data_IF_179012567254
#
_entry.id   IF_179012567254
#
_cell.length_a   1.000
_cell.length_b   1.000
_cell.length_c   1.000
_cell.angle_alpha   90.00
_cell.angle_beta   90.00
_cell.angle_gamma   90.00
#
_symmetry.space_group_name_H-M   'P 1'
#
loop_
_entity.id
_entity.type
_entity.pdbx_description
1 polymer ?
#
# COMPACT_ATOMS: atom_id res chain seq x y z
N UNK A 1 2.09 -22.39 12.36
CA UNK A 1 0.69 -21.83 11.43
C UNK A 1 0.20 -20.46 12.64
N UNK A 2 0.90 -19.79 12.02
CA UNK A 2 0.50 -18.14 13.29
C UNK A 2 -1.08 -17.95 13.35
N UNK A 3 -1.43 -17.68 15.29
CA UNK A 3 -2.72 -17.78 15.17
C UNK A 3 -3.34 -16.32 14.68
N UNK A 4 -2.67 -15.22 14.61
CA UNK A 4 -3.35 -13.92 13.68
C UNK A 4 -3.01 -13.83 12.08
N UNK A 5 -3.95 -13.42 11.50
CA UNK A 5 -3.84 -13.46 9.56
C UNK A 5 -3.50 -12.27 9.59
N UNK A 6 -2.85 -11.66 8.69
CA UNK A 6 -2.66 -10.12 7.87
C UNK A 6 -3.36 -9.70 7.32
N UNK A 7 -3.21 -8.10 7.72
CA UNK A 7 -4.29 -7.61 6.50
C UNK A 7 -3.70 -7.02 5.68
N UNK A 8 -4.22 -6.97 4.55
CA UNK A 8 -4.11 -6.48 3.19
C UNK A 8 -4.66 -5.12 2.64
N UNK A 9 -3.53 -4.20 2.41
CA UNK A 9 -4.16 -2.85 2.09
C UNK A 9 -4.30 -2.63 0.69
N UNK A 10 -5.26 -2.85 -0.12
CA UNK A 10 -5.48 -3.03 -1.86
C UNK A 10 -6.45 -1.71 -1.81
N UNK A 11 -5.38 -1.11 -2.92
CA UNK A 11 -5.77 0.14 -3.71
C UNK A 11 -4.85 0.45 -4.72
N UNK A 12 -5.12 1.53 -6.19
CA UNK A 12 -3.89 1.55 -7.12
C UNK A 12 -3.50 2.67 -6.20
N UNK A 13 -2.09 2.44 -6.43
CA UNK A 13 -1.11 3.41 -5.95
C UNK A 13 -1.37 5.27 -5.96
N UNK A 14 -1.26 5.89 -5.19
CA UNK A 14 -1.57 7.39 -4.97
C UNK A 14 -3.06 7.28 -3.84
N UNK A 15 -3.57 6.33 -3.51
CA UNK A 15 -4.66 6.81 -2.50
C UNK A 15 -4.47 6.84 -1.13
N UNK A 16 -3.45 7.46 -0.41
CA UNK A 16 -2.96 7.36 0.50
C UNK A 16 -2.41 6.22 1.72
N UNK A 17 -2.66 5.60 0.89
CA UNK A 17 -2.09 3.89 1.29
C UNK A 17 -0.69 3.71 2.13
N UNK A 18 0.51 4.77 1.98
CA UNK A 18 1.42 4.78 2.76
C UNK A 18 1.19 5.28 4.39
N UNK A 19 0.07 6.26 4.60
CA UNK A 19 -0.23 7.04 5.93
C UNK A 19 -1.01 5.71 6.37
N UNK A 20 -1.82 5.58 5.99
CA UNK A 20 -3.09 4.28 6.37
C UNK A 20 -2.48 3.23 7.14
N UNK A 21 -1.47 2.52 6.07
CA UNK A 21 -0.90 1.31 6.39
C UNK A 21 0.14 1.36 7.34
N UNK A 22 1.06 3.04 7.60
CA UNK A 22 1.17 2.96 9.27
C UNK A 22 0.58 3.27 10.13
N UNK A 23 -0.41 4.24 9.97
CA UNK A 23 -1.53 4.51 10.98
C UNK A 23 -1.61 3.25 11.56
N UNK A 24 -2.58 2.46 10.72
CA UNK A 24 -3.32 0.91 11.41
C UNK A 24 -2.19 0.33 11.83
N UNK A 25 -1.10 0.13 11.44
CA UNK A 25 0.11 -0.70 11.93
C UNK A 25 0.79 -0.32 13.01
N UNK A 26 0.68 1.16 13.58
CA UNK A 26 0.84 1.52 14.79
C UNK A 26 0.07 1.14 15.74
N UNK A 27 -1.32 0.34 15.77
CA UNK A 27 -1.85 -0.41 16.78
C UNK A 27 -0.87 -1.11 17.77
N UNK A 28 -0.69 -1.32 19.27
CA UNK A 28 -0.51 -2.47 20.42
C UNK A 28 -0.27 -3.79 19.48
N UNK A 29 -1.34 -4.34 18.86
CA UNK A 29 -1.63 -5.78 18.57
C UNK A 29 -0.45 -6.23 16.99
N UNK A 30 -0.50 -4.96 16.26
CA UNK A 30 -0.71 -5.11 14.78
C UNK A 30 1.12 -4.99 14.64
N UNK A 31 1.78 -4.81 13.29
CA UNK A 31 2.72 -4.42 12.94
C UNK A 31 2.86 -4.08 11.52
N UNK A 32 2.97 -2.87 11.34
CA UNK A 32 2.70 -2.28 10.50
C UNK A 32 4.00 -2.63 9.26
N UNK A 33 4.03 -2.84 8.32
CA UNK A 33 5.48 -3.18 7.38
C UNK A 33 5.29 -2.01 6.17
N UNK A 34 6.73 -1.41 5.93
CA UNK A 34 6.70 -0.52 4.62
C UNK A 34 6.37 -1.48 3.23
N UNK A 35 6.23 -1.06 2.18
CA UNK A 35 6.09 -2.08 1.12
C UNK A 35 6.97 -3.16 0.65
N UNK A 36 6.59 -4.52 0.43
CA UNK A 36 8.06 -5.29 0.76
C UNK A 36 8.12 -6.33 -0.22
N UNK A 37 6.41 -6.04 -1.14
CA UNK A 37 6.28 -6.68 -2.41
C UNK A 37 6.33 -8.82 -2.31
N UNK A 38 6.14 -9.12 -1.45
CA UNK A 38 6.38 -10.72 -1.42
C UNK A 38 5.27 -11.18 -2.09
N UNK A 39 3.79 -10.57 -2.37
CA UNK A 39 2.87 -10.97 -3.05
C UNK A 39 2.71 -10.98 -4.20
N UNK A 40 3.65 -10.68 -5.44
CA UNK A 40 4.11 -10.31 -6.30
C UNK A 40 5.01 -11.24 -7.68
N UNK A 41 5.69 -11.83 -6.51
CA UNK A 41 6.92 -13.13 -7.17
C UNK A 41 6.60 -14.06 -6.70
N UNK A 42 7.16 -15.47 -7.09
CA UNK A 42 6.98 -16.82 -6.41
C UNK A 42 8.03 -16.98 -5.12
N UNK A 43 9.62 -16.84 -5.35
CA UNK A 43 10.59 -16.93 -4.70
C UNK A 43 11.62 -15.57 -4.52
N UNK A 44 12.17 -15.71 -3.31
CA UNK A 44 13.22 -15.25 -2.72
C UNK A 44 14.51 -14.74 -3.75
N UNK A 45 14.22 -15.81 -4.57
CA UNK A 45 15.42 -15.13 -6.34
C UNK A 45 15.07 -14.48 -6.95
N UNK A 46 13.88 -14.42 -7.35
CA UNK A 46 12.29 -13.35 -8.05
C UNK A 46 12.48 -12.14 -7.66
N UNK A 47 12.26 -12.57 -6.35
CA UNK A 47 12.03 -11.18 -5.60
C UNK A 47 13.62 -10.37 -5.44
N UNK A 48 14.72 -10.45 -4.90
CA UNK A 48 16.06 -10.42 -5.33
C UNK A 48 16.19 -9.81 -6.15
N UNK A 49 15.32 -10.41 -7.55
CA UNK A 49 15.99 -9.86 -8.96
C UNK A 49 15.21 -8.71 -9.57
N UNK A 50 13.77 -8.22 -8.20
CA UNK A 50 12.81 -6.99 -8.67
C UNK A 50 14.06 -5.65 -9.09
N UNK A 51 14.89 -5.48 -8.40
CA UNK A 51 15.63 -3.90 -8.72
C UNK A 51 15.85 -3.92 -10.13
N UNK A 52 16.26 -4.94 -11.02
CA UNK A 52 16.94 -4.97 -11.91
C UNK A 52 16.02 -4.78 -12.85
N UNK A 53 14.62 -4.75 -13.22
CA UNK A 53 14.04 -4.62 -13.93
C UNK A 53 13.70 -3.04 -13.92
N UNK A 54 13.17 -2.59 -14.87
CA UNK A 54 12.85 -0.86 -15.28
C UNK A 54 11.74 -0.55 -14.85
N UNK A 55 11.70 0.61 -13.52
CA UNK A 55 10.81 1.00 -12.85
C UNK A 55 10.76 0.50 -11.56
N UNK A 56 11.56 -0.73 -11.41
CA UNK A 56 11.23 -1.23 -9.72
C UNK A 56 12.36 -1.59 -8.82
N UNK A 57 13.35 -0.36 -9.46
CA UNK A 57 14.49 -0.04 -8.35
C UNK A 57 14.51 -0.26 -6.93
N UNK A 58 13.29 0.42 -6.22
CA UNK A 58 12.81 0.25 -4.67
C UNK A 58 12.26 -0.78 -4.09
N UNK A 59 11.71 -1.58 -5.26
CA UNK A 59 10.71 -2.66 -4.37
C UNK A 59 11.36 -3.77 -3.78
N UNK A 60 12.65 -3.94 -3.53
CA UNK A 60 13.31 -4.49 -2.36
C UNK A 60 13.36 -3.79 -1.08
N UNK A 61 13.94 -2.54 -1.25
CA UNK A 61 13.82 -1.69 0.05
C UNK A 61 13.38 -1.90 0.97
N UNK A 62 12.04 -2.17 0.96
CA UNK A 62 11.41 -2.10 2.39
C UNK A 62 11.46 -3.56 3.06
N UNK A 63 11.50 -4.30 2.66
CA UNK A 63 11.38 -5.94 3.49
C UNK A 63 13.19 -5.68 3.85
N UNK A 64 14.30 -5.30 2.59
CA UNK A 64 15.31 -5.23 3.41
C UNK A 64 15.20 -4.47 4.75
N UNK A 65 14.68 -3.56 4.97
CA UNK A 65 14.85 -2.46 6.28
C UNK A 65 13.90 -3.83 7.06
N UNK A 66 12.93 -4.28 7.25
CA UNK A 66 12.30 -5.06 8.10
C UNK A 66 13.27 -5.77 8.28
N UNK A 67 13.63 -6.81 7.34
CA UNK A 67 14.43 -7.92 8.29
C UNK A 67 15.82 -7.21 9.04
N UNK A 68 16.17 -6.29 8.48
CA UNK A 68 17.05 -5.78 9.13
C UNK A 68 17.04 -5.18 10.55
N UNK A 69 15.95 -4.62 10.73
CA UNK A 69 14.98 -4.18 11.91
C UNK A 69 14.24 -5.67 12.92
N UNK A 70 14.09 -6.06 12.40
CA UNK A 70 13.84 -7.26 13.35
C UNK A 70 15.04 -8.59 13.66
N UNK A 71 15.96 -8.21 12.68
CA UNK A 71 17.08 -9.27 12.98
C UNK A 71 18.28 -8.89 13.91
N UNK A 72 18.59 -7.40 14.02
CA UNK A 72 19.15 -6.75 14.16
C UNK A 72 18.67 -5.43 15.43
N UNK A 73 17.65 -5.30 15.20
CA UNK A 73 17.19 -3.99 16.29
C UNK A 73 17.79 -2.86 15.70
N UNK A 74 18.33 -2.30 14.74
CA UNK A 74 18.30 -1.64 13.74
C UNK A 74 18.59 -1.25 11.90
N UNK A 75 18.61 -0.07 11.45
CA UNK A 75 18.61 -0.29 9.82
C UNK A 75 20.22 1.00 9.50
N UNK A 76 20.78 -0.50 9.74
CA UNK A 76 22.38 0.75 9.01
C UNK A 76 22.75 0.03 7.55
N UNK A 77 23.95 -0.01 6.98
CA UNK A 77 23.85 -0.24 5.42
C UNK A 77 24.84 -1.89 6.37
N UNK A 78 25.62 -2.19 6.88
CA UNK A 78 25.60 -3.40 7.38
C UNK A 78 25.08 -4.36 7.62
N UNK A 79 23.87 -4.15 8.33
CA UNK A 79 22.77 -5.05 8.72
C UNK A 79 22.06 -5.05 7.69
N UNK A 80 21.78 -4.20 6.46
CA UNK A 80 21.37 -4.65 5.60
C UNK A 80 22.03 -5.00 4.36
N UNK A 81 23.16 -5.44 4.36
CA UNK A 81 23.99 -6.11 3.58
C UNK A 81 24.10 -7.32 3.92
N UNK A 82 24.50 -7.92 5.63
CA UNK A 82 23.62 -9.28 6.28
C UNK A 82 22.47 -9.95 5.67
N UNK A 83 22.16 -9.22 5.97
CA UNK A 83 20.09 -9.57 5.51
C UNK A 83 20.10 -9.99 4.21
N UNK A 84 20.79 -9.03 3.49
CA UNK A 84 21.04 -9.52 1.73
C UNK A 84 21.38 -10.75 1.34
N UNK A 85 23.05 -11.13 2.31
CA UNK A 85 23.48 -12.10 1.86
C UNK A 85 22.46 -13.51 2.77
N UNK A 86 21.80 -13.38 3.86
CA UNK A 86 20.86 -14.07 4.22
C UNK A 86 19.55 -14.78 3.30
N UNK A 87 19.32 -13.57 2.91
CA UNK A 87 18.30 -13.84 1.33
C UNK A 87 18.90 -14.53 0.28
N UNK A 88 20.27 -14.48 -0.17
CA UNK A 88 20.81 -15.14 -1.13
C UNK A 88 20.75 -16.66 -0.32
N UNK A 89 21.40 -17.24 0.59
CA UNK A 89 21.42 -18.30 1.24
C UNK A 89 20.16 -18.95 1.19
N UNK A 90 18.88 -17.90 1.31
CA UNK A 90 17.52 -18.82 0.76
C UNK A 90 16.96 -18.07 0.07
N UNK A 91 17.67 -18.08 -1.37
CA UNK A 91 16.77 -17.89 -2.52
C UNK A 91 15.57 -18.79 -3.65
N UNK A 92 15.67 -19.90 -2.78
CA UNK A 92 15.50 -21.02 -2.51
C UNK A 92 13.89 -21.36 -2.52
N UNK A 93 13.25 -20.40 -1.22
CA UNK A 93 12.53 -19.93 -0.36
C UNK A 93 11.22 -19.56 -1.59
N UNK A 94 10.29 -19.98 -1.01
CA UNK A 94 8.83 -19.29 -1.49
C UNK A 94 8.71 -18.31 -1.13
N UNK A 95 7.76 -16.83 -1.67
CA UNK A 95 7.81 -15.93 -1.00
C UNK A 95 6.78 -16.10 -0.02
N UNK A 96 5.65 -17.01 0.18
CA UNK A 96 4.77 -17.27 1.00
C UNK A 96 5.66 -17.95 2.27
N UNK A 97 7.25 -18.80 2.08
CA UNK A 97 7.13 -19.73 3.65
C UNK A 97 8.15 -18.08 3.71
N UNK A 98 8.54 -17.02 3.44
CA UNK A 98 9.70 -15.65 3.84
C UNK A 98 7.96 -14.84 4.33
N UNK A 99 6.88 -15.11 3.60
CA UNK A 99 6.02 -13.84 4.76
C UNK A 99 5.35 -14.59 5.83
N UNK A 100 5.55 -16.32 6.26
CA UNK A 100 4.95 -16.67 7.43
C UNK A 100 6.18 -16.57 8.44
N UNK A 101 7.10 -16.67 7.77
CA UNK A 101 9.10 -16.97 8.35
C UNK A 101 8.89 -15.15 9.66
N UNK A 102 7.96 -14.28 8.63
CA UNK A 102 8.26 -12.78 9.00
C UNK A 102 6.86 -12.84 9.80
N UNK A 103 5.70 -13.43 9.56
CA UNK A 103 4.73 -13.21 10.81
C UNK A 103 4.83 -13.89 12.04
N UNK A 104 5.36 -15.00 12.08
CA UNK A 104 6.47 -15.61 13.32
C UNK A 104 6.92 -14.66 13.85
N UNK A 105 7.91 -14.58 13.79
CA UNK A 105 9.00 -13.34 13.84
C UNK A 105 8.22 -12.04 14.78
N UNK A 106 7.29 -11.16 14.29
CA UNK A 106 6.57 -10.51 15.05
C UNK A 106 5.53 -11.12 15.51
N UNK A 107 4.85 -11.69 16.17
CA UNK A 107 4.42 -12.85 17.03
C UNK A 107 4.42 -12.08 18.26
N UNK A 108 3.37 -11.61 18.88
CA UNK A 108 2.06 -11.94 18.81
C UNK A 108 0.65 -10.95 17.82
N UNK A 109 2.08 -10.13 17.72
CA UNK A 109 1.67 -9.31 16.76
C UNK A 109 0.62 -9.56 15.39
N UNK A 110 0.38 -9.06 14.59
CA UNK A 110 -0.50 -9.11 13.28
C UNK A 110 0.01 -8.50 12.18
N UNK A 111 0.28 -9.02 11.06
CA UNK A 111 0.86 -7.92 10.04
C UNK A 111 -0.05 -7.09 9.29
N UNK A 112 0.43 -5.79 8.90
CA UNK A 112 -0.66 -4.84 8.23
C UNK A 112 0.49 -5.23 6.95
N UNK A 113 0.09 -5.42 5.83
CA UNK A 113 0.61 -5.00 4.39
C UNK A 113 0.36 -3.84 3.49
N UNK A 114 1.21 -3.42 2.56
CA UNK A 114 0.42 -2.53 1.43
C UNK A 114 1.30 -2.84 0.51
N UNK A 115 1.38 -3.23 -0.65
CA UNK A 115 2.34 -2.74 -1.62
C UNK A 115 1.53 -2.39 -2.74
N UNK A 116 1.79 -1.26 -3.51
CA UNK A 116 0.84 -0.70 -4.58
C UNK A 116 0.98 -1.26 -5.74
N UNK A 117 0.89 -2.55 -6.16
CA UNK A 117 0.87 -3.82 -7.43
C UNK A 117 -0.12 -4.74 -6.97
N UNK A 118 -0.62 -4.95 -5.72
CA UNK A 118 -1.45 -6.42 -5.07
C UNK A 118 -2.68 -5.91 -5.48
N UNK A 119 -3.03 -4.92 -6.68
CA UNK A 119 -4.87 -5.09 -7.13
C UNK A 119 -4.43 -5.85 -8.11
N UNK A 120 -4.03 -6.48 -8.77
CA UNK A 120 -3.61 -7.50 -10.12
C UNK A 120 -4.19 -8.37 -10.05
N UNK A 121 -5.08 -9.29 -10.71
CA UNK A 121 -6.06 -10.63 -10.40
C UNK A 121 -5.19 -11.87 -10.14
N UNK A 122 -3.68 -11.54 -10.67
CA UNK A 122 -2.37 -12.67 -10.13
C UNK A 122 -1.63 -12.41 -8.46
N UNK A 123 -1.82 -11.06 -8.47
CA UNK A 123 -1.75 -10.85 -7.56
C UNK A 123 -2.47 -11.00 -6.02
N UNK A 124 -3.60 -10.68 -6.30
CA UNK A 124 -4.88 -11.31 -5.41
C UNK A 124 -4.90 -12.34 -4.96
N UNK A 125 -4.72 -12.87 -6.10
CA UNK A 125 -5.07 -15.01 -5.81
C UNK A 125 -3.66 -15.48 -5.31
N UNK A 126 -2.44 -14.84 -5.33
CA UNK A 126 -1.70 -14.80 -4.66
C UNK A 126 -1.65 -15.03 -3.12
N UNK A 127 -2.27 -13.45 -2.76
CA UNK A 127 -2.43 -13.22 -1.45
C UNK A 127 -3.34 -13.99 -0.76
N UNK A 128 -4.53 -14.31 -1.59
CA UNK A 128 -5.26 -15.60 -1.13
C UNK A 128 -4.55 -16.83 -0.64
N UNK A 129 -3.97 -17.31 -1.39
CA UNK A 129 -3.20 -18.56 -1.15
C UNK A 129 -2.20 -18.48 -0.30
N UNK A 130 -1.58 -17.76 -0.01
CA UNK A 130 -0.75 -17.50 1.03
C UNK A 130 -1.11 -17.31 2.12
N UNK A 131 -2.31 -16.93 2.26
CA UNK A 131 -3.24 -16.39 3.98
C UNK A 131 -4.57 -16.77 3.65
N UNK A 132 -5.51 -17.80 3.24
CA UNK A 132 -6.56 -18.14 2.97
C UNK A 132 -7.54 -17.14 4.02
N UNK A 133 -7.24 -16.91 4.96
CA UNK A 133 -7.66 -16.45 6.33
C UNK A 133 -7.39 -14.56 6.59
N UNK A 134 -7.07 -14.58 5.90
CA UNK A 134 -6.21 -12.47 5.78
C UNK A 134 -7.33 -11.70 5.64
N UNK A 135 -7.68 -10.80 5.90
CA UNK A 135 -8.38 -9.43 6.03
C UNK A 135 -7.68 -8.67 4.43
N UNK A 136 -8.71 -8.05 3.97
CA UNK A 136 -8.80 -7.29 2.89
C UNK A 136 -9.09 -5.68 2.53
N UNK A 137 -8.49 -4.73 3.36
CA UNK A 137 -8.78 -3.07 3.01
C UNK A 137 -8.69 -3.12 1.76
N UNK A 138 -9.94 -2.42 1.10
CA UNK A 138 -10.08 -1.70 -0.20
C UNK A 138 -10.43 -0.32 0.14
N UNK A 139 -8.96 -0.11 0.20
CA UNK A 139 -8.83 1.56 0.04
C UNK A 139 -8.77 2.58 -1.12
N UNK A 140 -10.04 3.50 -1.07
CA UNK A 140 -10.18 4.30 -2.49
C UNK A 140 -9.92 5.78 -2.07
N UNK A 141 -9.66 6.16 -3.14
CA UNK A 141 -9.60 7.40 -3.09
C UNK A 141 -9.92 8.02 -4.26
N UNK A 142 -10.83 9.79 -4.57
CA UNK A 142 -11.32 10.12 -5.54
C UNK A 142 -11.20 10.21 -7.34
N UNK A 143 -10.90 9.78 -7.85
CA UNK A 143 -10.76 10.05 -9.32
C UNK A 143 -9.71 10.80 -9.92
N UNK A 144 -10.35 12.18 -9.32
CA UNK A 144 -9.88 13.39 -9.70
C UNK A 144 -8.71 13.62 -8.93
N UNK A 145 -8.63 13.35 -7.49
CA UNK A 145 -7.64 13.80 -6.75
C UNK A 145 -6.71 12.43 -6.89
N UNK A 146 -6.97 11.52 -6.88
CA UNK A 146 -5.48 10.29 -7.55
C UNK A 146 -5.37 10.98 -8.56
N UNK A 147 -5.97 11.17 -9.68
CA UNK A 147 -5.54 11.37 -11.52
C UNK A 147 -4.64 13.02 -11.49
N UNK A 148 -4.48 13.91 -10.77
CA UNK A 148 -3.96 14.45 -10.56
C UNK A 148 -2.74 14.42 -9.64
N UNK A 149 -2.67 13.39 -8.96
CA UNK A 149 -1.49 12.88 -8.42
C UNK A 149 -0.62 12.37 -9.14
N UNK A 150 -1.35 11.17 -9.74
CA UNK A 150 -0.49 10.53 -10.99
C UNK A 150 0.36 11.21 -11.76
N UNK A 151 -0.58 12.25 -12.53
CA UNK A 151 0.34 13.01 -13.33
C UNK A 151 0.73 13.81 -13.07
N UNK A 152 1.25 14.54 -12.06
CA UNK A 152 2.20 15.44 -11.41
C UNK A 152 3.04 14.64 -11.33
N UNK A 153 3.27 13.35 -10.66
CA UNK A 153 4.55 12.45 -10.54
C UNK A 153 3.93 11.90 -12.34
N UNK A 154 4.05 11.64 -13.41
CA UNK A 154 4.66 10.97 -14.16
C UNK A 154 5.10 12.22 -14.98
N UNK A 155 4.45 12.96 -15.35
CA UNK A 155 4.87 14.24 -15.85
C UNK A 155 6.45 14.93 -15.64
N UNK A 156 6.78 15.41 -14.39
CA UNK A 156 7.84 15.31 -13.97
C UNK A 156 8.90 14.52 -14.43
N UNK A 157 8.23 12.96 -14.19
CA UNK A 157 9.43 11.85 -14.82
C UNK A 157 9.64 12.17 -16.57
N UNK A 158 8.34 12.35 -17.25
CA UNK A 158 8.41 12.32 -18.94
C UNK A 158 9.27 13.90 -19.22
N UNK A 159 8.73 14.90 -18.80
CA UNK A 159 9.87 16.20 -18.67
C UNK A 159 11.20 15.98 -19.19
N UNK A 160 11.80 14.79 -17.49
CA UNK A 160 12.85 14.34 -17.64
C UNK A 160 13.38 13.81 -19.12
N UNK A 161 12.24 12.99 -19.48
CA UNK A 161 13.01 12.13 -20.50
C UNK A 161 12.55 12.63 -22.13
N UNK A 162 11.63 13.97 -22.86
CA UNK A 162 11.46 14.67 -23.89
C UNK A 162 9.98 14.86 -23.83
N UNK A 163 9.06 15.78 -24.25
CA UNK A 163 7.67 15.52 -24.31
C UNK A 163 6.79 14.64 -24.22
N UNK A 164 6.41 14.44 -22.74
CA UNK A 164 5.31 12.95 -22.62
C UNK A 164 3.88 13.54 -23.93
N UNK A 165 3.17 12.50 -24.80
CA UNK A 165 2.06 12.46 -24.98
C UNK A 165 0.83 12.35 -23.79
N UNK A 166 0.26 13.69 -23.80
CA UNK A 166 -0.39 14.07 -22.50
C UNK A 166 -1.94 13.48 -22.43
N UNK A 167 -2.36 13.12 -23.73
CA UNK A 167 -3.68 12.40 -23.97
C UNK A 167 -3.32 11.02 -23.52
N UNK A 168 -2.11 10.27 -24.29
CA UNK A 168 -1.88 9.03 -23.66
C UNK A 168 -1.32 8.73 -22.03
N UNK A 169 -1.06 9.80 -21.85
CA UNK A 169 -1.02 9.72 -20.09
C UNK A 169 -2.07 9.46 -18.90
N UNK A 170 -2.92 10.67 -19.78
CA UNK A 170 -4.45 10.60 -19.21
C UNK A 170 -5.30 9.14 -19.39
N UNK A 171 -5.08 8.63 -20.29
CA UNK A 171 -5.88 7.43 -20.42
C UNK A 171 -5.43 6.68 -20.00
N UNK A 172 -4.23 6.51 -20.01
CA UNK A 172 -3.24 5.55 -18.85
C UNK A 172 -3.64 5.55 -17.16
N UNK A 173 -4.21 6.86 -16.79
CA UNK A 173 -4.69 7.10 -15.23
C UNK A 173 -5.68 6.59 -15.52
N UNK A 174 -6.84 6.61 -16.49
CA UNK A 174 -7.94 6.60 -16.16
C UNK A 174 -7.82 4.98 -15.92
N UNK A 175 -7.19 4.42 -17.59
CA UNK A 175 -7.36 2.63 -17.57
C UNK A 175 -7.28 1.99 -16.25
N UNK A 176 -6.08 2.74 -15.64
CA UNK A 176 -5.03 2.00 -14.60
C UNK A 176 -5.69 2.29 -13.28
N UNK A 177 -6.60 2.92 -13.12
CA UNK A 177 -7.82 3.15 -12.26
C UNK A 177 -9.12 2.74 -12.02
N UNK A 178 -9.49 2.32 -13.28
CA UNK A 178 -10.16 1.49 -13.61
C UNK A 178 -10.12 0.15 -13.07
N UNK A 179 -9.04 -0.20 -13.72
CA UNK A 179 -8.66 -1.73 -14.01
C UNK A 179 -7.94 -2.12 -12.38
N UNK A 180 -7.78 -1.25 -11.64
CA UNK A 180 -6.87 -2.42 -10.48
C UNK A 180 -8.78 -1.55 -9.29
N UNK A 181 -9.33 -0.75 -9.49
CA UNK A 181 -10.86 -1.06 -8.71
C UNK A 181 -11.14 -2.05 -9.27
N UNK A 182 -12.08 -2.40 -10.15
CA UNK A 182 -12.57 -3.33 -10.95
C UNK A 182 -12.39 -4.90 -10.43
N UNK A 183 -10.90 -4.79 -10.64
CA UNK A 183 -9.87 -6.19 -9.96
C UNK A 183 -10.14 -6.40 -8.55
N UNK A 184 -10.32 -5.35 -7.51
CA UNK A 184 -10.31 -5.45 -5.64
C UNK A 184 -11.43 -5.29 -5.56
N UNK A 185 -12.53 -5.05 -6.40
CA UNK A 185 -14.04 -5.27 -6.26
C UNK A 185 -14.46 -6.69 -7.07
N UNK A 186 -14.21 -7.23 -7.64
CA UNK A 186 -14.40 -8.47 -8.25
C UNK A 186 -13.73 -9.65 -7.64
N UNK A 187 -12.42 -9.44 -7.25
CA UNK A 187 -11.75 -9.84 -5.80
C UNK A 187 -12.90 -10.19 -4.35
N UNK A 188 -12.74 -8.73 -3.84
CA UNK A 188 -13.33 -9.32 -2.42
C UNK A 188 -15.42 -9.35 -2.42
N UNK A 189 -15.68 -9.41 -3.93
CA UNK A 189 -17.37 -10.01 -3.77
C UNK A 189 -17.16 -11.33 -3.71
N UNK A 190 -15.81 -11.87 -4.10
CA UNK A 190 -15.69 -13.30 -4.08
C UNK A 190 -15.36 -14.23 -2.71
N UNK A 191 -14.89 -13.10 -1.64
CA UNK A 191 -14.45 -13.74 -0.49
C UNK A 191 -15.31 -14.06 0.33
N UNK A 192 -15.50 -14.88 1.56
CA UNK A 192 -16.08 -14.78 2.67
C UNK A 192 -16.57 -13.37 3.57
N UNK A 193 -17.90 -13.46 4.11
CA UNK A 193 -18.51 -12.47 4.76
C UNK A 193 -17.23 -11.94 5.97
N UNK A 194 -17.14 -10.56 6.12
CA UNK A 194 -16.15 -10.22 7.22
C UNK A 194 -14.66 -10.59 6.83
N UNK A 195 -13.78 -11.07 5.79
CA UNK A 195 -12.81 -10.69 5.24
C UNK A 195 -12.65 -9.80 4.44
N UNK A 196 -13.50 -8.43 3.90
CA UNK A 196 -12.82 -7.74 3.17
C UNK A 196 -13.78 -6.01 4.05
N UNK A 197 -13.79 -5.18 3.81
CA UNK A 197 -13.65 -3.50 4.28
C UNK A 197 -13.46 -3.03 3.24
N UNK A 198 -14.15 -2.38 2.80
CA UNK A 198 -14.18 -0.57 2.21
C UNK A 198 -13.79 0.19 2.94
N UNK A 199 -12.89 0.99 2.53
CA UNK A 199 -12.64 2.53 3.20
C UNK A 199 -12.11 3.59 2.15
N UNK A 200 -12.60 4.80 2.25
CA UNK A 200 -12.84 6.13 1.66
C UNK A 200 -11.88 6.79 2.46
N UNK A 201 -10.23 6.56 1.69
CA UNK A 201 -9.59 7.65 2.11
C UNK A 201 -9.74 8.97 2.65
N UNK A 202 -10.44 9.60 2.24
CA UNK A 202 -11.04 11.19 1.98
C UNK A 202 -12.41 10.76 3.74
N UNK A 203 -13.06 10.01 4.08
CA UNK A 203 -13.38 10.17 5.23
C UNK A 203 -12.40 9.27 6.30
N UNK A 204 -11.99 8.52 6.04
CA UNK A 204 -10.61 7.84 6.95
C UNK A 204 -9.77 9.37 7.55
N UNK A 205 -9.23 10.40 6.73
CA UNK A 205 -8.65 11.44 7.03
C UNK A 205 -9.40 12.63 7.67
N UNK A 206 -10.96 12.35 7.41
CA UNK A 206 -11.80 13.53 8.04
C UNK A 206 -12.03 13.23 9.72
N UNK A 207 -11.89 11.60 9.38
CA UNK A 207 -12.16 11.16 11.06
C UNK A 207 -11.37 9.57 11.49
N UNK A 208 -10.04 10.00 11.10
CA UNK A 208 -9.40 9.29 11.04
C UNK A 208 -9.65 8.53 13.15
N UNK A 209 -9.91 8.35 14.28
CA UNK A 209 -10.31 8.18 15.62
C UNK A 209 -11.14 7.19 15.56
N UNK A 210 -12.67 7.59 14.56
CA UNK A 210 -13.72 7.26 14.04
C UNK A 210 -13.25 5.38 13.58
N UNK A 211 -12.69 5.90 12.10
CA UNK A 211 -12.22 4.53 11.48
C UNK A 211 -11.35 3.89 11.80
N UNK A 212 -10.52 4.17 12.52
CA UNK A 212 -9.35 3.24 12.95
C UNK A 212 -10.14 2.40 14.36
N UNK A 213 -11.08 2.74 14.84
CA UNK A 213 -11.43 1.89 16.16
C UNK A 213 -12.34 0.97 15.17
N UNK A 214 -13.59 1.59 14.39
CA UNK A 214 -14.08 0.38 13.58
C UNK A 214 -13.07 -0.78 12.69
N UNK A 215 -12.31 -0.28 12.24
CA UNK A 215 -10.94 -1.11 11.77
C UNK A 215 -10.44 -2.66 13.19
N UNK A 216 -10.01 -1.73 13.72
CA UNK A 216 -9.41 -2.08 15.13
C UNK A 216 -10.71 -3.33 15.54
N UNK A 217 -12.17 -2.86 15.86
CA UNK A 217 -13.14 -4.05 15.99
C UNK A 217 -13.20 -5.09 14.76
N UNK A 218 -12.94 -4.76 13.25
CA UNK A 218 -13.49 -5.66 12.28
C UNK A 218 -12.03 -6.76 12.87
N UNK A 219 -10.83 -6.54 13.09
CA UNK A 219 -10.11 -7.21 13.07
C UNK A 219 -10.08 -8.00 14.93
N UNK A 220 -11.16 -8.01 14.97
CA UNK A 220 -11.30 -8.59 16.79
C UNK A 220 -9.92 -8.00 17.48
N UNK A 221 -9.19 -6.49 17.19
CA UNK A 221 -8.70 -6.22 18.27
C UNK A 221 -8.61 -5.16 19.69
N UNK A 222 -8.09 -4.88 21.01
CA UNK A 222 -8.96 -4.06 21.58
C UNK A 222 -8.95 -2.62 21.07
N UNK A 223 -9.60 -1.86 21.75
CA UNK A 223 -10.20 -0.65 20.74
C UNK A 223 -10.15 0.37 21.63
N UNK A 224 -9.35 0.56 23.31
CA UNK A 224 -9.50 1.92 23.94
C UNK A 224 -8.96 2.63 23.47
N UNK A 225 -9.10 3.63 24.25
CA UNK A 225 -8.05 5.27 24.05
C UNK A 225 -6.71 5.14 23.29
N UNK A 226 -5.88 4.46 24.46
CA UNK A 226 -4.70 4.25 24.61
C UNK A 226 -4.01 3.41 22.90
N UNK A 227 -5.05 2.16 22.46
CA UNK A 227 -4.49 1.83 21.46
C UNK A 227 -4.91 2.27 20.06
N UNK A 228 -6.08 3.58 19.83
CA UNK A 228 -6.35 3.90 19.03
C UNK A 228 -5.53 4.97 19.08
N UNK A 229 -5.18 5.87 20.08
CA UNK A 229 -4.00 7.27 20.10
C UNK A 229 -2.68 6.42 19.45
N UNK A 230 -2.11 5.37 19.82
CA UNK A 230 -1.08 4.63 19.03
C UNK A 230 -1.07 4.72 18.04
N UNK A 231 -2.35 4.48 17.58
CA UNK A 231 -2.49 4.56 15.73
C UNK A 231 -2.45 6.18 15.05
N UNK A 232 -2.98 6.83 15.91
CA UNK A 232 -2.80 8.61 15.25
C UNK A 232 -1.39 9.28 15.04
N UNK A 233 -0.25 8.10 15.74
CA UNK A 233 1.02 8.51 15.71
C UNK A 233 2.08 8.05 14.52
N UNK A 234 2.00 7.95 13.31
CA UNK A 234 2.23 7.23 12.02
C UNK A 234 3.58 7.28 11.87
N UNK A 235 4.49 8.64 12.43
CA UNK A 235 5.81 8.89 12.87
C UNK A 235 6.29 7.65 13.90
N UNK A 236 5.97 7.74 14.74
CA UNK A 236 6.99 6.69 15.22
C UNK A 236 7.42 5.14 15.23
N UNK A 237 6.74 4.91 13.61
CA UNK A 237 6.87 3.82 13.12
C UNK A 237 9.06 3.49 12.61
N UNK A 238 9.41 3.06 13.15
CA UNK A 238 10.82 2.32 12.09
C UNK A 238 10.70 2.22 10.75
N UNK A 239 10.07 2.59 10.54
CA UNK A 239 9.80 3.00 8.58
C UNK A 239 9.23 4.25 8.42
N UNK A 240 8.41 5.20 8.94
CA UNK A 240 8.59 6.62 8.85
C UNK A 240 9.47 7.54 8.32
N UNK A 241 10.81 6.72 8.12
CA UNK A 241 11.47 7.89 7.26
C UNK A 241 12.68 7.43 6.62
N UNK A 242 13.32 7.76 5.60
CA UNK A 242 14.68 7.36 5.00
C UNK A 242 15.77 6.42 5.73
N UNK A 243 15.45 5.17 5.45
CA UNK A 243 16.70 4.17 5.62
C UNK A 243 18.21 4.15 5.08
N UNK A 244 19.13 3.07 5.30
CA UNK A 244 20.44 3.29 4.83
C UNK A 244 20.90 3.41 3.65
N UNK A 245 22.08 4.09 2.04
CA UNK A 245 21.78 4.36 1.45
C UNK A 245 21.63 2.93 0.36
N UNK A 246 21.67 1.86 0.68
CA UNK A 246 21.69 0.90 0.04
C UNK A 246 20.30 0.17 0.36
N UNK A 247 19.42 0.56 0.92
CA UNK A 247 17.97 0.41 1.14
C UNK A 247 17.44 1.45 1.58
N UNK A 248 17.09 2.62 1.02
CA UNK A 248 16.82 4.48 1.47
C UNK A 248 15.03 4.04 1.28
N UNK A 249 14.55 3.25 0.98
CA UNK A 249 12.87 3.90 0.64
C UNK A 249 12.57 2.62 1.43
N UNK A 250 10.84 2.26 1.04
CA UNK A 250 9.91 1.43 1.96
C UNK A 250 8.04 1.59 1.49
N UNK A 251 8.20 2.83 1.61
CA UNK A 251 7.29 3.87 1.40
C UNK A 251 7.28 4.82 0.36
N UNK A 252 6.31 5.70 0.37
CA UNK A 252 5.97 6.69 -1.04
C UNK A 252 7.07 7.74 -0.46
N UNK A 253 7.88 8.56 -1.39
CA UNK A 253 9.20 9.56 -0.77
C UNK A 253 7.90 10.66 -0.17
N UNK A 254 6.68 11.28 -0.37
CA UNK A 254 6.25 12.34 0.20
C UNK A 254 5.72 11.43 1.50
N UNK A 255 5.29 10.36 2.10
CA UNK A 255 5.36 10.11 3.14
C UNK A 255 6.71 10.41 4.15
N UNK A 256 7.66 9.43 4.00
CA UNK A 256 9.00 9.34 4.44
C UNK A 256 9.28 10.84 4.34
N UNK A 257 9.24 11.89 3.41
CA UNK A 257 9.30 13.80 3.92
C UNK A 257 8.24 14.22 5.15
N UNK A 258 7.39 13.58 5.20
CA UNK A 258 5.99 14.20 5.85
C UNK A 258 5.01 12.98 7.02
N UNK A 259 5.93 12.10 7.71
CA UNK A 259 5.52 11.16 7.90
C UNK A 259 4.02 10.99 8.93
N UNK A 260 3.66 11.82 9.19
CA UNK A 260 2.60 12.55 9.77
C UNK A 260 0.93 12.07 9.50
N UNK A 261 0.01 11.96 10.16
CA UNK A 261 -1.26 11.65 9.81
C UNK A 261 -1.42 13.43 9.72
N UNK A 262 -2.04 13.95 8.43
CA UNK A 262 -3.05 14.96 8.08
C UNK A 262 -4.09 14.84 8.52
N UNK A 263 -4.82 14.89 9.23
CA UNK A 263 -6.40 14.92 9.89
C UNK A 263 -6.93 15.81 9.30
N UNK A 264 -7.98 15.52 8.47
CA UNK A 264 -9.26 16.96 7.57
C UNK A 264 -9.08 16.05 6.65
N UNK A 265 -10.77 16.56 6.54
CA UNK A 265 -11.25 16.38 5.27
C UNK A 265 -10.83 17.06 3.56
N UNK A 266 -9.75 16.12 3.34
CA UNK A 266 -9.28 17.02 2.26
C UNK A 266 -10.23 17.44 1.33
N UNK A 267 -10.04 18.64 0.16
CA UNK A 267 -10.82 19.37 -0.13
C UNK A 267 -11.83 18.60 -1.50
N UNK A 268 -13.16 18.99 -1.02
CA UNK A 268 -14.15 18.41 -2.22
C UNK A 268 -13.63 18.43 -4.05
N UNK A 269 -13.54 17.14 -4.24
CA UNK A 269 -13.49 16.65 -5.69
C UNK A 269 -14.79 16.10 -6.26
N UNK A 270 -15.05 16.68 -7.70
CA UNK A 270 -15.94 16.27 -8.84
C UNK A 270 -15.74 15.19 -9.61
N UNK A 271 -16.64 14.69 -9.81
CA UNK A 271 -16.51 13.78 -10.62
C UNK A 271 -16.82 14.92 -12.23
N UNK A 272 -17.93 15.78 -12.27
CA UNK A 272 -17.93 16.77 -13.16
C UNK A 272 -17.29 17.73 -13.61
N UNK A 273 -17.12 18.06 -14.92
CA UNK A 273 -16.26 19.28 -15.32
C UNK A 273 -14.88 18.75 -15.90
N UNK A 274 -14.34 19.69 -16.55
CA UNK A 274 -12.47 18.97 -17.36
C UNK A 274 -11.90 18.59 -16.37
N UNK A 275 -10.91 17.51 -16.79
CA UNK A 275 -9.56 17.47 -16.16
C UNK A 275 -8.50 18.46 -16.22
N UNK A 276 -8.12 18.62 -15.16
CA UNK A 276 -6.70 19.93 -15.08
C UNK A 276 -5.25 19.55 -15.57
N UNK A 277 -4.95 18.50 -15.76
CA UNK A 277 -4.27 17.94 -16.50
C UNK A 277 -4.28 17.66 -17.96
N UNK A 278 -5.19 17.61 -18.70
CA UNK A 278 -5.25 17.36 -20.35
C UNK A 278 -4.77 18.88 -20.72
N UNK A 279 -4.39 18.35 -21.60
CA UNK A 279 -4.20 19.63 -23.16
C UNK A 279 -5.55 20.45 -23.66
N UNK A 280 -6.28 19.32 -23.75
CA UNK A 280 -7.68 19.63 -24.15
C UNK A 280 -8.72 19.32 -23.08
N UNK A 281 -9.95 19.93 -23.33
CA UNK A 281 -11.00 20.26 -22.39
C UNK A 281 -11.64 18.76 -22.32
N UNK A 282 -11.40 18.10 -21.54
CA UNK A 282 -12.89 16.22 -21.31
C UNK A 282 -12.72 16.59 -20.14
N UNK A 283 -14.11 15.73 -19.88
CA UNK A 283 -14.17 14.62 -18.74
C UNK A 283 -13.48 13.40 -18.51
N UNK A 284 -14.42 12.63 -17.58
CA UNK A 284 -14.00 11.23 -17.37
C UNK A 284 -14.51 10.39 -18.33
N UNK A 285 -14.45 9.25 -18.79
CA UNK A 285 -15.05 8.52 -19.54
C UNK A 285 -16.42 7.87 -18.70
N UNK A 286 -17.16 7.05 -19.69
CA UNK A 286 -18.39 6.57 -18.84
C UNK A 286 -17.89 5.65 -18.18
N UNK A 287 -17.03 4.82 -17.87
CA UNK A 287 -16.53 3.49 -17.46
C UNK A 287 -16.00 4.29 -16.09
N UNK A 288 -15.56 5.34 -15.88
CA UNK A 288 -14.63 5.80 -14.66
C UNK A 288 -15.78 6.45 -14.47
N UNK A 289 -17.03 7.33 -14.76
CA UNK A 289 -18.13 7.57 -13.92
C UNK A 289 -19.07 6.52 -12.86
N UNK A 290 -19.16 5.65 -13.47
CA UNK A 290 -19.87 4.44 -13.04
C UNK A 290 -19.56 3.68 -12.01
N UNK A 291 -17.86 3.49 -12.02
CA UNK A 291 -17.15 2.64 -11.02
C UNK A 291 -17.09 3.59 -9.89
N UNK A 292 -16.70 4.89 -10.37
CA UNK A 292 -16.77 6.07 -9.45
C UNK A 292 -17.75 6.18 -8.32
N UNK A 293 -18.96 6.46 -9.24
CA UNK A 293 -20.34 6.18 -8.45
C UNK A 293 -20.43 5.01 -7.36
N UNK A 294 -19.62 4.04 -8.02
CA UNK A 294 -20.49 2.55 -7.14
C UNK A 294 -19.21 2.25 -6.16
N UNK A 295 -17.87 3.51 -5.67
CA UNK A 295 -17.26 3.18 -4.92
C UNK A 295 -17.80 4.57 -3.92
N UNK A 296 -18.71 5.17 -4.28
CA UNK A 296 -19.68 6.21 -3.18
C UNK A 296 -19.08 7.66 -3.79
N UNK A 297 -18.84 7.82 -4.79
CA UNK A 297 -18.15 8.96 -5.09
C UNK A 297 -18.90 9.83 -6.25
N UNK A 298 -19.22 11.36 -5.77
CA UNK A 298 -20.13 11.96 -6.90
C UNK A 298 -19.17 13.02 -7.27
#
# INVERSE_FOLDING_TARGET
MTDRQPLFILCPGRSFSSVVCTTIGQHPELYGLPEIYLGIVDTVDEWLRLPSQPGRKHMNQGLLRVLAELQHGEQTEDTVREVRAWLRQHRHWTTTRLFHDLAERVAPRQLVDKSPTQGKPENLRRLLKMFPQAFFLHLTRHPRSTGNSFYRAKSARALLQGHPDLNRLANLIEDHWIMIHANILGFTASLPPGQAMRLLGEDFLAEPALYLRQIAEWLNLRTDDDAIEAMQHPETSPYARFGPVNARHGNNRGFLEEPFLKAGRPSPASLAGPLEWLPQPRGFGPKMLRLARQLGYQ
#
